data_IF_835787401491
#
_entry.id   IF_835787401491
#
_cell.length_a   1.000
_cell.length_b   1.000
_cell.length_c   1.000
_cell.angle_alpha   90.00
_cell.angle_beta   90.00
_cell.angle_gamma   90.00
#
_symmetry.space_group_name_H-M   'P 1'
#
loop_
_entity.id
_entity.type
_entity.pdbx_description
1 polymer ?
#
# COMPACT_ATOMS: atom_id res chain seq x y z
N UNK A 1 9.02 9.23 10.56
CA UNK A 1 9.23 11.04 9.60
C UNK A 1 11.04 11.12 9.63
N UNK A 2 11.18 11.47 8.08
CA UNK A 2 12.46 11.49 7.77
C UNK A 2 13.02 13.17 8.41
N UNK A 3 13.78 13.11 8.89
CA UNK A 3 14.51 14.35 9.27
C UNK A 3 15.35 14.98 8.61
N UNK A 4 15.71 14.16 7.16
CA UNK A 4 16.26 14.49 6.19
C UNK A 4 16.46 14.55 4.27
N UNK A 5 16.28 14.81 3.60
CA UNK A 5 15.92 14.44 2.48
C UNK A 5 16.58 13.36 2.01
N UNK A 6 16.31 12.76 0.70
CA UNK A 6 17.40 11.16 0.07
C UNK A 6 18.69 11.85 -0.15
N UNK A 7 18.68 13.71 -0.43
CA UNK A 7 19.95 13.82 -1.04
C UNK A 7 20.86 14.37 0.12
N UNK A 8 20.35 14.77 1.13
CA UNK A 8 21.05 15.05 2.37
C UNK A 8 21.88 13.85 2.80
N UNK A 9 20.95 12.77 2.97
CA UNK A 9 21.38 11.32 3.10
C UNK A 9 22.60 11.13 2.34
N UNK A 10 22.87 10.69 0.94
CA UNK A 10 23.51 10.71 0.21
C UNK A 10 24.76 11.58 0.13
N UNK A 11 24.54 12.98 0.80
CA UNK A 11 25.83 13.24 1.29
C UNK A 11 26.70 12.58 2.34
N UNK A 12 25.78 12.92 3.20
CA UNK A 12 26.16 12.10 4.62
C UNK A 12 27.24 11.01 3.87
N UNK A 13 26.44 9.90 3.45
CA UNK A 13 27.30 8.74 3.03
C UNK A 13 29.08 9.05 2.19
N UNK A 14 28.62 10.09 1.72
CA UNK A 14 29.78 11.08 0.61
C UNK A 14 30.49 11.52 1.62
N UNK A 15 30.51 12.18 2.15
CA UNK A 15 31.68 12.79 3.16
C UNK A 15 32.09 11.94 4.34
N UNK A 16 31.25 10.47 4.60
CA UNK A 16 32.10 9.66 5.61
C UNK A 16 32.97 8.95 4.52
N UNK A 17 33.01 8.79 3.45
CA UNK A 17 33.53 8.04 2.74
C UNK A 17 35.03 8.80 2.68
N UNK A 18 35.06 10.26 2.14
CA UNK A 18 35.89 11.18 2.20
C UNK A 18 36.54 11.32 3.27
N UNK A 19 35.78 11.23 4.43
CA UNK A 19 36.78 11.34 5.99
C UNK A 19 37.06 10.04 6.30
N UNK A 20 37.43 9.09 5.49
CA UNK A 20 38.09 7.67 5.80
C UNK A 20 37.60 7.03 6.76
N UNK A 21 36.16 6.57 6.67
CA UNK A 21 35.31 6.11 7.64
C UNK A 21 35.02 6.74 8.93
N UNK A 22 35.66 8.21 9.26
CA UNK A 22 35.75 8.15 10.76
C UNK A 22 34.29 9.55 10.81
N UNK A 23 33.29 8.59 11.28
CA UNK A 23 31.74 9.56 11.62
C UNK A 23 31.49 11.06 12.18
N UNK A 24 32.57 11.37 13.15
CA UNK A 24 32.99 12.22 13.98
C UNK A 24 33.81 13.75 13.03
N UNK A 25 34.43 12.80 12.41
CA UNK A 25 35.02 14.14 11.08
C UNK A 25 33.99 14.67 9.77
N UNK A 26 33.29 13.88 9.59
CA UNK A 26 32.16 13.49 8.39
C UNK A 26 30.96 14.59 9.31
N UNK A 27 30.55 14.69 10.28
CA UNK A 27 29.55 15.46 11.13
C UNK A 27 30.04 16.52 10.88
N UNK A 28 31.19 17.28 11.24
CA UNK A 28 32.08 18.41 11.56
C UNK A 28 32.23 19.28 10.21
N UNK A 29 32.54 18.11 8.68
CA UNK A 29 32.26 18.50 7.04
C UNK A 29 31.20 18.54 6.92
N UNK A 30 30.30 18.22 7.50
CA UNK A 30 29.07 18.05 6.86
C UNK A 30 28.60 19.63 7.47
N UNK A 31 28.55 20.06 8.61
CA UNK A 31 28.47 21.12 9.61
C UNK A 31 29.51 22.68 8.64
N UNK A 32 30.52 22.10 8.35
CA UNK A 32 31.20 23.22 7.46
C UNK A 32 30.47 23.88 6.35
N UNK A 33 30.27 22.48 5.48
CA UNK A 33 29.61 22.58 4.00
C UNK A 33 27.88 23.02 4.22
N UNK A 34 27.42 22.93 5.20
CA UNK A 34 25.98 23.35 4.70
C UNK A 34 25.63 24.21 6.09
N UNK A 35 26.48 25.19 6.29
CA UNK A 35 25.92 25.87 7.64
C UNK A 35 24.39 26.43 7.83
N UNK A 36 23.58 26.61 6.93
CA UNK A 36 22.32 26.69 6.95
C UNK A 36 21.79 25.04 6.77
N UNK A 37 21.16 24.74 7.98
CA UNK A 37 20.61 23.88 7.44
C UNK A 37 20.53 22.00 9.10
N UNK A 38 19.31 21.59 9.13
CA UNK A 38 19.95 20.70 9.96
C UNK A 38 21.44 20.03 10.24
N UNK A 39 21.83 19.74 11.49
CA UNK A 39 23.37 18.69 11.66
C UNK A 39 23.44 17.73 11.76
N UNK A 40 23.48 16.76 10.83
CA UNK A 40 23.41 15.03 11.54
C UNK A 40 24.29 14.67 12.58
N UNK A 41 24.13 14.15 13.93
CA UNK A 41 24.94 13.76 14.77
C UNK A 41 25.85 12.49 14.07
N UNK A 42 26.82 12.41 14.67
CA UNK A 42 27.93 11.11 13.82
C UNK A 42 27.29 9.81 14.17
N UNK A 43 26.19 9.86 15.22
CA UNK A 43 25.42 8.66 15.33
C UNK A 43 24.42 7.97 14.05
N UNK A 44 24.10 9.53 13.74
CA UNK A 44 22.73 9.18 12.26
C UNK A 44 23.49 9.01 10.73
N UNK A 45 24.89 9.31 10.82
CA UNK A 45 25.85 8.97 9.64
C UNK A 45 25.98 7.43 9.53
N UNK A 46 26.40 7.17 11.03
CA UNK A 46 26.65 5.15 11.05
C UNK A 46 25.42 4.89 11.11
N UNK A 47 23.89 4.97 11.42
CA UNK A 47 22.95 4.23 11.19
C UNK A 47 22.33 4.57 9.39
N UNK A 48 22.73 5.70 8.91
CA UNK A 48 22.43 5.97 7.23
C UNK A 48 23.41 4.85 7.05
N UNK A 49 24.80 4.66 6.81
CA UNK A 49 25.90 3.50 6.44
C UNK A 49 25.21 2.80 6.55
N UNK A 50 25.06 2.12 7.59
CA UNK A 50 24.18 0.63 8.24
C UNK A 50 23.52 0.24 7.56
N UNK A 51 22.03 0.78 7.52
CA UNK A 51 20.87 0.92 6.80
C UNK A 51 21.09 0.34 4.97
N UNK A 52 22.09 1.34 4.38
CA UNK A 52 22.58 1.18 3.15
C UNK A 52 23.22 -0.09 2.56
N UNK A 53 23.70 -0.22 3.71
CA UNK A 53 24.91 -1.57 3.89
C UNK A 53 23.73 -2.80 3.67
N UNK A 54 22.88 -2.82 4.84
CA UNK A 54 21.88 -3.71 5.18
C UNK A 54 20.61 -4.11 4.26
N UNK A 55 20.04 -2.95 3.56
CA UNK A 55 18.56 -2.93 3.04
C UNK A 55 18.77 -2.24 1.35
N UNK A 56 19.99 -2.08 0.95
CA UNK A 56 20.18 -0.70 -0.07
C UNK A 56 19.51 0.49 -0.18
N UNK A 57 18.55 0.97 1.09
CA UNK A 57 17.81 1.96 0.94
C UNK A 57 18.69 3.23 2.18
N UNK A 58 18.55 4.38 1.60
CA UNK A 58 19.19 5.34 2.49
C UNK A 58 17.86 5.80 3.45
N UNK A 59 16.46 5.48 3.33
CA UNK A 59 15.65 5.98 4.12
C UNK A 59 15.32 5.20 5.13
N UNK A 60 14.50 5.54 5.78
CA UNK A 60 13.82 4.69 7.17
C UNK A 60 12.57 4.26 6.46
N UNK A 61 12.34 2.89 6.43
CA UNK A 61 10.92 2.14 5.92
C UNK A 61 10.17 2.58 7.04
N UNK A 62 9.10 3.05 6.20
CA UNK A 62 8.28 3.59 6.70
C UNK A 62 7.53 2.23 7.91
N UNK A 63 7.46 2.76 9.59
CA UNK A 63 7.02 1.40 10.45
C UNK A 63 5.96 0.84 9.31
N UNK A 64 5.60 -0.19 9.47
CA UNK A 64 4.72 -0.90 8.83
C UNK A 64 3.54 -1.29 10.29
N UNK A 65 2.12 -0.80 9.86
CA UNK A 65 1.36 -0.52 10.57
C UNK A 65 1.17 -1.82 10.65
N UNK A 66 0.90 -2.66 11.83
CA UNK A 66 0.60 -4.21 12.04
C UNK A 66 -0.65 -3.82 11.51
N UNK A 67 -0.94 -4.98 10.91
CA UNK A 67 -2.46 -4.79 10.17
C UNK A 67 -3.25 -5.61 11.52
N UNK A 68 -4.49 -4.78 11.84
CA UNK A 68 -5.27 -4.92 12.86
C UNK A 68 -5.63 -5.90 12.93
N UNK A 69 -5.36 -7.21 13.52
CA UNK A 69 -6.05 -8.51 13.71
C UNK A 69 -7.86 -7.81 13.97
N UNK A 70 -8.45 -7.67 12.55
CA UNK A 70 -9.64 -7.61 12.98
C UNK A 70 -10.73 -8.59 13.52
N UNK A 71 -11.17 -8.71 14.81
CA UNK A 71 -12.00 -9.68 15.51
C UNK A 71 -13.11 -10.38 14.96
N UNK A 72 -13.37 -11.88 15.36
CA UNK A 72 -14.04 -12.85 14.51
C UNK A 72 -13.53 -12.81 13.33
N UNK A 73 -13.47 -13.75 13.01
CA UNK A 73 -12.81 -14.68 11.73
C UNK A 73 -14.00 -14.94 10.77
N UNK A 74 -14.99 -13.64 10.12
CA UNK A 74 -15.81 -14.29 8.85
C UNK A 74 -14.33 -13.62 7.95
N UNK A 75 -14.22 -15.26 7.38
CA UNK A 75 -13.85 -15.41 6.36
C UNK A 75 -13.58 -14.24 5.25
N UNK A 76 -12.70 -13.53 4.81
CA UNK A 76 -13.33 -12.21 3.45
C UNK A 76 -13.66 -13.23 2.35
N UNK A 77 -13.42 -14.50 2.21
CA UNK A 77 -14.23 -14.77 0.89
C UNK A 77 -15.73 -15.52 1.26
N UNK A 78 -16.37 -15.47 2.38
CA UNK A 78 -17.60 -15.67 2.72
C UNK A 78 -18.81 -14.35 2.34
N UNK A 79 -17.45 -12.66 2.38
CA UNK A 79 -18.10 -11.75 2.33
C UNK A 79 -18.38 -11.65 0.97
N UNK A 80 -17.07 -12.14 0.21
CA UNK A 80 -16.97 -11.74 -1.35
C UNK A 80 -18.08 -13.02 -1.38
N UNK A 81 -18.20 -14.29 -1.67
CA UNK A 81 -19.24 -15.42 -2.06
C UNK A 81 -20.42 -14.82 -2.19
N UNK A 82 -20.41 -13.85 -1.01
CA UNK A 82 -22.33 -13.66 -0.52
C UNK A 82 -22.24 -12.08 -2.05
N UNK A 83 -21.71 -11.14 -1.94
CA UNK A 83 -21.30 -9.87 -2.81
C UNK A 83 -21.23 -10.71 -3.99
N UNK A 84 -20.98 -11.51 -4.70
CA UNK A 84 -20.40 -12.24 -6.05
C UNK A 84 -21.93 -13.12 -6.09
N UNK A 85 -22.84 -13.42 -4.58
CA UNK A 85 -23.89 -14.12 -5.02
C UNK A 85 -25.10 -13.12 -5.60
N UNK A 86 -24.83 -12.05 -5.07
CA UNK A 86 -25.94 -10.74 -5.03
C UNK A 86 -25.40 -9.86 -4.92
N UNK A 87 -24.81 -9.31 -6.38
CA UNK A 87 -24.48 -8.61 -7.05
C UNK A 87 -25.13 -6.62 -6.84
N UNK A 88 -26.32 -7.15 -6.12
CA UNK A 88 -27.16 -5.90 -6.03
C UNK A 88 -27.21 -5.43 -4.73
N UNK A 89 -26.82 -6.23 -3.83
CA UNK A 89 -27.02 -6.15 -2.45
C UNK A 89 -26.27 -5.23 -1.89
N UNK A 90 -26.63 -4.45 -0.82
CA UNK A 90 -25.97 -3.47 -0.60
C UNK A 90 -25.20 -3.62 0.99
N UNK A 91 -24.45 -2.80 1.16
CA UNK A 91 -23.69 -3.31 2.19
C UNK A 91 -23.89 -3.32 3.72
N UNK A 92 -25.23 -2.65 3.91
CA UNK A 92 -26.15 -3.23 4.78
C UNK A 92 -26.31 -4.56 5.08
N UNK A 93 -26.84 -5.42 4.26
CA UNK A 93 -27.65 -6.93 3.73
C UNK A 93 -26.06 -7.75 3.63
N UNK A 94 -25.20 -7.48 3.51
CA UNK A 94 -23.72 -7.83 3.39
C UNK A 94 -23.49 -7.97 5.30
N UNK A 95 -23.16 -6.47 6.00
CA UNK A 95 -22.98 -6.57 7.10
C UNK A 95 -24.05 -7.46 8.16
N UNK A 96 -25.31 -7.28 7.81
CA UNK A 96 -26.15 -7.97 8.43
C UNK A 96 -26.37 -9.89 8.17
N UNK A 97 -25.98 -10.37 7.07
CA UNK A 97 -25.78 -11.87 6.65
C UNK A 97 -24.62 -12.37 7.04
N UNK A 98 -23.49 -11.66 7.46
CA UNK A 98 -22.35 -12.00 7.37
C UNK A 98 -21.93 -11.79 8.91
N UNK A 99 -22.94 -11.15 9.36
CA UNK A 99 -22.49 -10.59 11.26
C UNK A 99 -21.29 -9.79 11.54
N UNK A 100 -20.97 -9.17 9.92
CA UNK A 100 -19.98 -7.80 10.55
C UNK A 100 -20.63 -6.54 10.32
N UNK A 101 -19.53 -5.41 10.42
CA UNK A 101 -19.90 -4.63 10.96
C UNK A 101 -19.65 -3.89 9.65
N UNK A 102 -20.59 -2.48 9.21
CA UNK A 102 -20.69 -1.58 7.81
C UNK A 102 -19.38 -1.68 7.39
N UNK A 103 -18.28 -1.25 8.54
CA UNK A 103 -17.24 -0.66 8.21
C UNK A 103 -16.09 -1.31 7.98
N UNK A 104 -16.53 -2.76 8.41
CA UNK A 104 -16.01 -4.01 7.89
C UNK A 104 -16.08 -4.87 6.47
N UNK A 105 -17.11 -4.23 6.14
CA UNK A 105 -17.65 -4.55 4.64
C UNK A 105 -16.51 -3.99 3.82
N UNK A 106 -17.18 -2.40 4.20
CA UNK A 106 -16.52 -1.47 3.17
C UNK A 106 -14.93 -1.39 3.04
N UNK A 107 -14.23 -1.82 4.61
CA UNK A 107 -12.89 -1.88 4.02
C UNK A 107 -12.32 -3.11 3.32
N UNK A 108 -13.23 -4.31 3.43
CA UNK A 108 -13.27 -5.70 2.65
C UNK A 108 -12.96 -5.31 1.68
N UNK A 109 -14.72 -4.31 0.56
CA UNK A 109 -14.79 -4.60 -0.28
C UNK A 109 -13.83 -3.42 -0.81
N UNK A 110 -13.58 -2.41 -0.11
CA UNK A 110 -12.52 -1.32 -0.95
C UNK A 110 -11.18 -2.07 -1.17
N UNK A 111 -10.63 -2.79 -0.38
CA UNK A 111 -9.36 -3.45 -0.61
C UNK A 111 -9.28 -4.40 -1.78
N UNK A 112 -10.80 -5.64 -1.57
CA UNK A 112 -10.95 -6.47 -2.66
C UNK A 112 -10.75 -5.85 -4.00
N UNK A 113 -11.59 -4.32 -3.97
CA UNK A 113 -11.85 -3.65 -5.39
C UNK A 113 -10.59 -3.16 -5.90
N UNK A 114 -9.91 -3.05 -5.07
CA UNK A 114 -8.59 -2.08 -5.22
C UNK A 114 -7.56 -3.23 -5.82
N UNK A 115 -7.29 -4.56 -5.16
CA UNK A 115 -6.28 -5.54 -5.57
C UNK A 115 -7.08 -6.19 -6.96
N UNK A 116 -8.78 -6.03 -6.96
CA UNK A 116 -9.49 -6.90 -7.97
C UNK A 116 -9.11 -5.83 -9.37
N UNK A 117 -8.99 -4.94 -9.61
CA UNK A 117 -8.78 -3.80 -10.64
C UNK A 117 -7.11 -4.27 -11.20
N UNK A 118 -6.63 -4.83 -10.80
CA UNK A 118 -5.32 -5.51 -11.38
C UNK A 118 -5.68 -6.90 -12.41
N UNK A 119 -6.29 -7.70 -11.69
CA UNK A 119 -7.23 -8.69 -12.60
C UNK A 119 -8.18 -8.56 -13.50
N UNK A 120 -8.97 -7.67 -13.26
CA UNK A 120 -9.95 -7.37 -13.72
C UNK A 120 -10.24 -6.35 -15.53
N UNK A 121 -8.91 -6.22 -15.35
CA UNK A 121 -8.36 -5.96 -16.92
C UNK A 121 -7.93 -7.25 -17.79
N UNK A 122 -6.96 -7.98 -16.98
CA UNK A 122 -6.67 -9.32 -17.74
C UNK A 122 -7.95 -10.20 -17.96
N UNK A 123 -9.07 -10.22 -17.17
CA UNK A 123 -10.13 -10.87 -17.38
C UNK A 123 -11.31 -11.12 -18.60
N UNK A 124 -11.40 -10.00 -18.55
CA UNK A 124 -12.67 -8.60 -19.81
C UNK A 124 -11.23 -8.83 -21.18
N UNK A 125 -10.03 -9.16 -21.49
CA UNK A 125 -9.46 -9.26 -22.35
C UNK A 125 -9.82 -10.70 -23.17
N UNK A 126 -10.14 -11.97 -22.00
CA UNK A 126 -9.97 -13.24 -22.56
C UNK A 126 -11.04 -13.80 -22.90
N UNK A 127 -11.64 -13.29 -23.18
CA UNK A 127 -13.87 -13.75 -22.83
C UNK A 127 -14.81 -12.73 -23.99
N UNK A 128 -13.96 -12.31 -24.85
CA UNK A 128 -14.48 -12.04 -26.25
C UNK A 128 -14.85 -13.01 -26.70
N UNK A 129 -16.37 -13.66 -27.04
CA UNK A 129 -16.47 -14.49 -27.95
C UNK A 129 -17.08 -13.94 -29.04
N UNK A 130 -16.60 -14.22 -30.26
CA UNK A 130 -16.68 -13.54 -31.62
C UNK A 130 -18.38 -13.86 -31.54
N UNK A 131 -19.43 -13.19 -32.09
CA UNK A 131 -20.72 -13.46 -32.81
C UNK A 131 -21.23 -11.86 -32.25
N UNK A 132 -21.41 -11.28 -33.10
CA UNK A 132 -22.75 -11.64 -34.50
C UNK A 132 -23.79 -11.46 -34.28
N UNK A 133 -24.65 -10.08 -34.38
CA UNK A 133 -25.55 -9.89 -35.20
C UNK A 133 -27.08 -10.19 -34.65
N UNK A 134 -28.18 -10.31 -34.32
CA UNK A 134 -29.02 -10.58 -33.83
C UNK A 134 -30.26 -10.36 -32.67
N UNK A 135 -31.50 -9.51 -33.29
CA UNK A 135 -32.54 -8.73 -32.49
C UNK A 135 -33.64 -9.44 -32.40
N UNK A 136 -34.22 -10.02 -30.97
CA UNK A 136 -35.83 -10.13 -30.93
C UNK A 136 -35.97 -9.47 -29.47
N UNK A 137 -37.23 -9.34 -29.67
CA UNK A 137 -38.12 -8.77 -28.51
C UNK A 137 -38.76 -9.73 -27.60
N UNK A 138 -39.07 -9.13 -26.58
CA UNK A 138 -40.66 -9.43 -26.10
C UNK A 138 -41.11 -10.33 -24.72
N UNK A 139 -41.37 -9.68 -23.52
CA UNK A 139 -42.67 -9.76 -22.85
C UNK A 139 -42.70 -10.81 -22.30
N UNK A 140 -42.71 -10.80 -20.67
CA UNK A 140 -44.29 -10.34 -20.04
C UNK A 140 -44.01 -9.80 -18.38
N UNK A 141 -44.81 -8.92 -17.91
CA UNK A 141 -46.15 -9.06 -17.47
C UNK A 141 -46.15 -9.75 -16.12
N UNK A 142 -46.09 -8.75 -15.13
CA UNK A 142 -46.61 -9.03 -13.47
C UNK A 142 -47.98 -9.36 -13.69
N UNK A 143 -48.31 -10.36 -12.74
CA UNK A 143 -49.52 -10.43 -12.13
C UNK A 143 -49.90 -11.75 -10.85
N UNK A 144 -49.94 -11.44 -9.59
CA UNK A 144 -50.52 -12.57 -9.22
C UNK A 144 -50.03 -12.32 -7.14
#
# INVERSE_FOLDING_TARGET
MELFSKNEYCEMILLYGECGRKARLAARLYQQRFPAGPHPSHITILEVVKRKRETGCVTSRPRSVRPVKLGRQVQPEDVLSFAFTYPTSSPREISQNCGLSKSRVWNLSRHYWTCSLDTFYLVQHWNEPDIGSGNILGRYSVDG
#
